data_IF_621119940760
#
_entry.id   IF_621119940760
#
_cell.length_a   1.000
_cell.length_b   1.000
_cell.length_c   1.000
_cell.angle_alpha   90.00
_cell.angle_beta   90.00
_cell.angle_gamma   90.00
#
_symmetry.space_group_name_H-M   'P 1'
#
loop_
_entity.id
_entity.type
_entity.pdbx_description
1 polymer ?
#
# COMPACT_ATOMS: atom_id res chain seq x y z
N UNK A 1 56.97 20.15 28.23
CA UNK A 1 56.00 21.16 28.06
C UNK A 1 56.13 21.49 26.95
N UNK A 2 54.76 22.34 26.72
CA UNK A 2 54.26 23.23 25.68
C UNK A 2 53.55 22.54 24.18
N UNK A 3 53.48 21.38 24.18
CA UNK A 3 51.85 21.29 22.83
C UNK A 3 50.94 21.26 23.44
N UNK A 4 50.42 21.20 24.40
CA UNK A 4 48.68 21.01 24.52
C UNK A 4 48.98 22.74 24.88
N UNK A 5 49.55 23.90 25.47
CA UNK A 5 49.07 24.97 25.48
C UNK A 5 48.90 25.73 24.25
N UNK A 6 50.09 25.31 23.43
CA UNK A 6 49.91 26.55 21.77
C UNK A 6 48.46 25.60 20.87
N UNK A 7 48.43 24.24 20.75
CA UNK A 7 46.90 24.01 20.66
C UNK A 7 45.58 24.68 21.38
N UNK A 8 45.35 25.18 22.68
CA UNK A 8 44.65 25.77 23.10
C UNK A 8 44.60 27.21 22.96
N UNK A 9 46.07 28.05 22.77
CA UNK A 9 46.45 29.27 22.26
C UNK A 9 45.41 29.70 20.79
N UNK A 10 45.84 28.49 19.89
CA UNK A 10 45.44 28.81 18.46
C UNK A 10 44.10 28.41 18.05
N UNK A 11 43.32 27.52 19.06
CA UNK A 11 41.91 27.50 18.89
C UNK A 11 41.22 28.50 19.75
N UNK A 12 41.90 29.66 20.37
CA UNK A 12 41.14 30.51 21.09
C UNK A 12 41.32 31.85 20.09
N UNK A 13 42.29 31.88 19.48
CA UNK A 13 42.52 32.69 18.41
C UNK A 13 41.52 32.64 17.61
N UNK A 14 41.23 31.17 16.85
CA UNK A 14 40.06 30.74 15.33
C UNK A 14 39.37 31.35 15.72
N UNK A 15 38.71 30.87 17.53
CA UNK A 15 37.39 31.39 17.84
C UNK A 15 36.88 32.82 18.27
N UNK A 16 38.02 33.57 18.10
CA UNK A 16 37.42 35.21 18.24
C UNK A 16 36.87 35.87 17.08
N UNK A 17 37.41 35.15 15.83
CA UNK A 17 37.83 35.34 14.62
C UNK A 17 36.38 35.62 14.01
N UNK A 18 35.15 34.44 15.02
CA UNK A 18 33.90 34.05 14.31
C UNK A 18 33.24 35.56 14.91
N UNK A 19 32.93 36.31 14.48
CA UNK A 19 31.73 37.00 14.60
C UNK A 19 30.52 36.42 14.24
N UNK A 20 29.29 35.75 15.19
CA UNK A 20 28.44 35.16 14.76
C UNK A 20 27.71 36.35 13.28
N UNK A 21 26.98 35.82 12.44
CA UNK A 21 26.12 36.61 11.45
C UNK A 21 25.17 37.19 12.39
N UNK A 22 24.24 37.72 11.93
CA UNK A 22 23.43 39.02 12.87
C UNK A 22 22.08 37.61 12.72
N UNK A 23 21.68 36.88 13.45
CA UNK A 23 20.19 35.90 13.72
C UNK A 23 18.97 36.34 12.63
N UNK A 24 19.44 35.60 11.83
CA UNK A 24 18.01 35.53 10.64
C UNK A 24 16.68 35.73 11.20
N UNK A 25 16.52 34.72 12.47
CA UNK A 25 15.79 34.87 13.08
C UNK A 25 14.95 35.78 14.05
N UNK A 26 15.86 36.73 14.54
CA UNK A 26 15.67 37.72 15.22
C UNK A 26 14.76 38.97 14.30
N UNK A 27 14.69 39.06 12.85
CA UNK A 27 14.21 40.24 12.20
C UNK A 27 13.12 39.39 11.70
N UNK A 28 12.78 37.87 11.76
CA UNK A 28 11.56 37.19 11.24
C UNK A 28 10.67 37.28 12.57
N UNK A 29 11.27 37.30 13.67
CA UNK A 29 10.57 37.36 15.00
C UNK A 29 9.73 38.89 14.97
N UNK A 30 10.47 39.81 15.39
CA UNK A 30 10.12 40.78 14.92
C UNK A 30 8.80 41.42 13.98
N UNK A 31 9.34 40.66 13.08
CA UNK A 31 7.72 41.32 11.94
C UNK A 31 6.77 40.14 12.30
N UNK A 32 7.08 39.14 13.21
CA UNK A 32 5.94 38.55 13.43
C UNK A 32 5.03 38.88 14.94
N UNK A 33 5.66 39.56 16.00
CA UNK A 33 4.94 40.17 16.82
C UNK A 33 4.61 41.20 16.91
N UNK A 34 4.97 42.29 15.53
CA UNK A 34 4.62 43.17 15.20
C UNK A 34 3.37 43.15 14.66
N UNK A 35 2.61 41.81 13.70
CA UNK A 35 1.28 41.50 13.24
C UNK A 35 0.83 40.75 13.85
N UNK A 36 1.50 40.21 15.06
CA UNK A 36 0.08 38.94 15.97
C UNK A 36 -0.19 39.95 16.94
N UNK A 37 -0.01 41.26 16.94
CA UNK A 37 -1.10 42.01 17.67
C UNK A 37 -2.15 43.29 17.05
N UNK A 38 -2.26 42.44 15.68
CA UNK A 38 -3.48 43.08 14.65
C UNK A 38 -4.35 41.95 14.17
N UNK A 39 -3.98 40.89 14.61
CA UNK A 39 -4.94 39.29 13.55
C UNK A 39 -5.26 38.38 14.60
N UNK A 40 -6.60 39.39 15.60
CA UNK A 40 -7.64 38.22 15.54
C UNK A 40 -8.57 37.78 14.47
N UNK A 41 -8.53 36.04 14.63
CA UNK A 41 -9.42 35.04 13.63
C UNK A 41 -8.48 35.18 12.40
N UNK A 42 -7.96 34.32 12.41
CA UNK A 42 -7.68 33.09 11.59
C UNK A 42 -6.91 31.50 11.74
N UNK A 43 -7.56 30.81 11.42
CA UNK A 43 -6.76 29.10 11.48
C UNK A 43 -6.75 28.26 10.59
N UNK A 44 -5.18 28.64 9.55
CA UNK A 44 -4.81 27.40 8.77
C UNK A 44 -3.72 27.83 8.37
N UNK A 45 -2.31 27.40 8.14
CA UNK A 45 -2.27 25.81 7.59
C UNK A 45 -0.33 25.53 8.11
N UNK A 46 -0.48 23.90 8.49
CA UNK A 46 1.04 23.61 8.60
C UNK A 46 0.65 22.22 7.35
N UNK A 47 1.20 22.16 6.08
CA UNK A 47 0.95 21.08 5.59
C UNK A 47 1.73 20.14 5.33
N UNK A 48 1.20 18.94 6.00
CA UNK A 48 1.65 17.60 5.98
C UNK A 48 0.89 17.02 4.61
N UNK A 49 2.21 16.60 3.61
CA UNK A 49 1.29 16.03 2.17
C UNK A 49 0.79 14.17 2.88
N UNK A 50 0.04 14.29 3.60
CA UNK A 50 -1.12 13.06 3.45
C UNK A 50 -1.25 13.19 1.92
N UNK A 51 -0.99 11.90 1.07
CA UNK A 51 -1.54 11.66 0.04
C UNK A 51 -2.12 10.20 0.52
N UNK A 52 -3.40 11.06 0.15
CA UNK A 52 -4.81 10.17 0.52
C UNK A 52 -4.85 10.39 -0.94
N UNK A 53 -4.79 9.03 -1.40
CA UNK A 53 -5.40 8.47 -3.04
C UNK A 53 -6.94 8.53 -2.25
N UNK A 54 -7.40 9.85 -2.44
CA UNK A 54 -9.04 10.04 -2.76
C UNK A 54 -9.73 9.38 -4.23
N UNK A 55 -9.94 8.29 -4.35
CA UNK A 55 -10.39 7.82 -5.94
C UNK A 55 -11.34 8.89 -5.87
N UNK A 56 -10.85 9.33 -6.82
CA UNK A 56 -12.49 10.73 -7.42
C UNK A 56 -13.62 9.78 -7.94
N UNK A 57 -14.39 9.42 -7.00
CA UNK A 57 -15.86 8.95 -7.68
C UNK A 57 -16.47 10.25 -8.39
N UNK A 58 -16.04 10.66 -9.49
CA UNK A 58 -16.30 11.41 -10.76
C UNK A 58 -17.89 11.21 -11.07
N UNK A 59 -19.11 11.21 -9.88
CA UNK A 59 -20.58 11.09 -10.32
C UNK A 59 -20.78 12.21 -11.29
N UNK A 60 -20.97 12.44 -12.61
CA UNK A 60 -20.91 13.09 -13.16
C UNK A 60 -23.08 12.44 -13.75
N UNK A 61 -23.91 13.38 -13.36
CA UNK A 61 -25.25 12.67 -13.21
C UNK A 61 -25.94 12.29 -14.30
N UNK A 62 -25.48 11.23 -14.89
CA UNK A 62 -26.30 10.32 -16.06
C UNK A 62 -27.79 9.83 -14.79
N UNK A 63 -28.59 9.88 -15.74
CA UNK A 63 -29.93 9.34 -14.90
C UNK A 63 -29.76 7.92 -14.56
N UNK A 64 -30.28 7.60 -13.53
CA UNK A 64 -29.72 6.02 -12.85
C UNK A 64 -30.16 5.33 -13.97
N UNK A 65 -29.68 4.72 -14.64
CA UNK A 65 -29.93 3.24 -15.42
C UNK A 65 -29.99 2.07 -14.02
N UNK A 66 -32.33 1.58 -14.35
CA UNK A 66 -32.23 0.97 -13.60
C UNK A 66 -31.56 0.09 -13.20
N UNK A 67 -30.56 -0.63 -12.44
CA UNK A 67 -29.89 -1.96 -12.56
C UNK A 67 -30.38 -3.04 -13.32
N UNK A 68 -30.23 -3.72 -14.02
CA UNK A 68 -30.60 -5.06 -14.66
C UNK A 68 -30.84 -6.36 -13.39
N UNK A 69 -31.34 -7.10 -13.16
CA UNK A 69 -31.96 -8.11 -12.51
C UNK A 69 -30.69 -8.11 -11.12
N UNK A 70 -31.06 -7.99 -9.80
CA UNK A 70 -30.40 -7.50 -8.84
C UNK A 70 -29.60 -8.89 -8.62
N UNK A 71 -28.19 -8.53 -8.90
CA UNK A 71 -27.17 -9.73 -8.52
C UNK A 71 -27.33 -10.41 -7.46
N UNK A 72 -27.40 -12.03 -7.30
CA UNK A 72 -27.84 -12.65 -6.35
C UNK A 72 -27.02 -12.36 -4.88
N UNK A 73 -25.75 -11.60 -5.03
CA UNK A 73 -24.82 -11.59 -4.14
C UNK A 73 -23.64 -12.40 -4.15
N UNK A 74 -22.95 -12.64 -3.73
CA UNK A 74 -21.65 -13.46 -3.48
C UNK A 74 -21.98 -15.00 -2.68
N UNK A 75 -20.93 -16.33 -3.16
CA UNK A 75 -21.43 -17.36 -2.49
C UNK A 75 -20.73 -17.51 -1.06
N UNK A 76 -21.44 -17.68 -0.16
CA UNK A 76 -21.04 -18.69 1.01
C UNK A 76 -20.18 -19.05 1.27
N UNK A 77 -18.98 -19.28 0.67
CA UNK A 77 -17.61 -20.14 0.83
C UNK A 77 -17.03 -20.52 1.88
N UNK A 78 -17.15 -20.06 2.82
CA UNK A 78 -16.28 -20.03 4.18
C UNK A 78 -17.32 -20.07 5.83
N UNK A 79 -16.69 -21.16 6.61
CA UNK A 79 -17.47 -20.80 7.99
C UNK A 79 -17.10 -19.36 9.03
N UNK A 80 -16.55 -18.89 8.24
CA UNK A 80 -16.23 -17.39 8.88
C UNK A 80 -16.67 -16.45 7.94
N UNK A 81 -17.38 -16.33 7.21
CA UNK A 81 -18.30 -15.56 6.59
C UNK A 81 -19.70 -16.17 7.24
N UNK A 82 -19.98 -17.35 7.22
CA UNK A 82 -20.94 -16.86 8.15
C UNK A 82 -20.61 -16.66 9.55
N UNK A 83 -19.70 -16.81 10.75
CA UNK A 83 -19.48 -16.30 11.78
C UNK A 83 -19.47 -14.60 11.64
N UNK A 84 -18.74 -14.07 10.52
CA UNK A 84 -19.12 -12.78 10.72
C UNK A 84 -20.87 -12.34 10.50
N UNK A 85 -22.10 -12.90 9.37
CA UNK A 85 -22.99 -12.69 9.64
C UNK A 85 -23.71 -12.82 11.02
N UNK A 86 -23.52 -14.10 11.90
CA UNK A 86 -24.01 -14.35 12.91
C UNK A 86 -23.15 -13.11 13.75
N UNK A 87 -22.29 -12.48 13.53
CA UNK A 87 -22.16 -11.49 14.83
C UNK A 87 -22.91 -10.65 15.21
N UNK A 88 -22.38 -10.20 16.98
CA UNK A 88 -23.36 -9.24 17.00
C UNK A 88 -23.27 -7.82 16.68
N UNK A 89 -24.23 -7.15 16.29
CA UNK A 89 -24.31 -5.54 15.92
C UNK A 89 -23.59 -4.88 16.83
N UNK A 90 -21.99 -4.35 15.98
CA UNK A 90 -21.03 -3.61 17.08
C UNK A 90 -21.52 -1.75 16.47
N UNK A 91 -20.56 -1.37 17.13
CA UNK A 91 -20.58 0.60 17.24
C UNK A 91 -21.30 1.16 17.91
N UNK A 92 -20.76 2.36 18.01
CA UNK A 92 -21.22 3.26 19.18
C UNK A 92 -23.07 3.80 19.51
N UNK A 93 -23.39 3.12 18.23
CA UNK A 93 -24.96 2.87 18.66
C UNK A 93 -25.57 1.70 18.63
N UNK A 94 -24.97 0.90 18.64
CA UNK A 94 -25.34 -0.66 18.57
C UNK A 94 -26.17 -0.80 19.43
N UNK A 95 -26.74 -0.74 20.94
CA UNK A 95 -27.07 -0.61 21.89
C UNK A 95 -28.41 -0.07 21.90
N UNK A 96 -28.57 0.95 20.97
CA UNK A 96 -29.69 1.87 20.88
C UNK A 96 -31.11 0.78 20.03
N UNK A 97 -31.00 -0.52 20.51
CA UNK A 97 -31.94 -1.27 19.38
C UNK A 97 -33.25 -0.98 18.64
N UNK A 98 -33.91 0.18 19.57
CA UNK A 98 -34.57 0.73 18.43
C UNK A 98 -34.37 1.21 16.58
N UNK A 99 -33.08 1.97 17.46
CA UNK A 99 -32.38 2.70 16.00
C UNK A 99 -31.62 1.47 15.09
N UNK A 100 -31.38 0.57 15.66
CA UNK A 100 -30.79 -0.68 14.38
C UNK A 100 -31.98 -1.40 13.99
N UNK A 101 -32.97 -0.98 14.75
CA UNK A 101 -34.04 -1.95 13.83
C UNK A 101 -34.83 -0.83 12.97
N UNK A 102 -35.05 0.01 13.31
CA UNK A 102 -35.29 1.51 12.35
C UNK A 102 -34.64 1.47 11.16
N UNK A 103 -32.81 0.75 11.12
CA UNK A 103 -32.43 1.43 10.05
C UNK A 103 -32.40 0.05 9.17
N UNK A 104 -32.29 -1.21 9.76
CA UNK A 104 -32.54 -2.45 9.03
C UNK A 104 -33.97 -2.55 8.77
N UNK A 105 -35.18 -2.09 8.89
CA UNK A 105 -36.50 -1.69 8.38
C UNK A 105 -36.56 -1.13 7.08
N UNK A 106 -35.66 -0.13 7.44
CA UNK A 106 -35.31 1.40 6.18
C UNK A 106 -34.51 0.47 4.85
N UNK A 107 -33.72 0.23 5.52
CA UNK A 107 -32.70 -0.33 4.48
C UNK A 107 -33.89 -1.86 3.54
N UNK A 108 -34.40 -2.84 4.42
CA UNK A 108 -34.91 -3.84 4.03
C UNK A 108 -36.07 -3.34 2.93
N UNK A 109 -36.84 -2.46 3.38
CA UNK A 109 -37.94 -1.36 2.66
C UNK A 109 -37.64 -1.00 1.29
N UNK A 110 -36.68 -0.44 1.28
CA UNK A 110 -35.48 -0.51 0.25
C UNK A 110 -34.92 -1.32 -1.13
N UNK A 111 -34.88 -2.40 -0.33
CA UNK A 111 -34.39 -3.16 -1.29
C UNK A 111 -34.06 -3.75 -2.25
N UNK A 112 -35.08 -2.97 -3.42
CA UNK A 112 -34.90 -2.66 -4.68
C UNK A 112 -34.67 -1.53 -5.51
N UNK A 113 -34.01 -0.18 -4.69
CA UNK A 113 -33.52 0.69 -4.98
C UNK A 113 -32.33 0.31 -4.45
N UNK A 114 -32.20 -0.62 -3.59
CA UNK A 114 -30.56 -0.86 -3.20
C UNK A 114 -30.09 -2.29 -4.33
N UNK A 115 -30.75 -2.84 -5.29
CA UNK A 115 -30.28 -3.48 -5.96
C UNK A 115 -30.34 -4.59 -5.51
N UNK A 116 -31.26 -5.10 -3.96
CA UNK A 116 -30.54 -6.11 -3.58
C UNK A 116 -31.93 -7.47 -4.13
N UNK A 117 -31.08 -8.52 -4.66
CA UNK A 117 -31.64 -9.64 -5.14
C UNK A 117 -32.89 -10.07 -3.88
N UNK A 118 -34.36 -10.83 -4.78
CA UNK A 118 -35.17 -11.09 -3.93
C UNK A 118 -34.91 -12.23 -2.78
N UNK A 119 -33.85 -12.42 -3.47
CA UNK A 119 -33.69 -13.99 -2.49
C UNK A 119 -32.80 -14.55 -1.84
N UNK A 120 -32.35 -12.86 -1.49
CA UNK A 120 -31.29 -12.28 -0.17
C UNK A 120 -32.72 -12.47 1.47
N UNK A 121 -33.15 -12.95 1.56
CA UNK A 121 -34.15 -12.72 2.58
C UNK A 121 -34.15 -12.83 4.07
N UNK A 122 -33.02 -12.97 4.11
CA UNK A 122 -32.26 -12.22 5.61
C UNK A 122 -31.47 -11.29 6.04
N UNK A 123 -31.53 -10.53 6.67
CA UNK A 123 -30.86 -8.99 6.89
C UNK A 123 -30.34 -9.31 8.32
N UNK A 124 -28.31 -8.90 8.37
CA UNK A 124 -27.88 -9.06 9.57
C UNK A 124 -27.24 -7.81 9.72
N UNK A 125 -27.61 -6.81 10.85
CA UNK A 125 -27.29 -5.53 11.34
C UNK A 125 -25.40 -6.12 11.75
N UNK A 126 -24.81 -5.86 10.96
CA UNK A 126 -23.01 -5.61 11.18
C UNK A 126 -22.44 -4.59 12.54
N UNK A 127 -22.70 -3.40 11.84
CA UNK A 127 -21.93 -2.16 12.05
C UNK A 127 -23.30 -1.43 12.32
N UNK A 128 -23.90 -0.20 13.63
CA UNK A 128 -23.98 1.12 13.56
C UNK A 128 -23.10 2.07 14.72
N UNK A 129 -22.65 3.28 13.50
CA UNK A 129 -21.93 3.93 14.94
C UNK A 129 -21.50 5.27 14.15
N UNK A 130 -21.52 6.54 15.33
CA UNK A 130 -20.33 7.41 14.98
C UNK A 130 -18.98 7.42 14.93
N UNK A 131 -18.06 7.78 13.81
CA UNK A 131 -17.08 7.12 13.51
C UNK A 131 -16.29 8.47 12.99
N UNK A 132 -15.81 9.43 13.61
CA UNK A 132 -14.96 11.00 12.88
C UNK A 132 -16.39 11.12 12.85
N UNK A 133 -16.58 11.88 11.77
CA UNK A 133 -17.47 13.04 10.98
C UNK A 133 -18.69 12.34 10.77
N UNK A 134 -19.02 11.14 10.73
CA UNK A 134 -19.95 10.57 10.03
C UNK A 134 -20.58 9.43 10.87
N UNK A 135 -21.70 8.91 10.59
CA UNK A 135 -22.46 7.75 10.73
C UNK A 135 -22.75 6.84 9.56
N UNK A 136 -22.14 6.17 10.12
CA UNK A 136 -22.08 4.60 9.56
C UNK A 136 -23.04 3.31 9.98
N UNK A 137 -24.01 2.80 9.17
CA UNK A 137 -24.48 1.75 9.20
C UNK A 137 -23.91 0.49 7.34
N UNK A 138 -23.34 -0.72 8.18
CA UNK A 138 -23.43 -1.96 7.56
C UNK A 138 -24.53 -2.88 7.90
N UNK A 139 -24.96 -3.39 6.95
CA UNK A 139 -25.94 -4.27 7.17
C UNK A 139 -25.79 -5.54 6.09
N UNK A 140 -25.85 -6.51 6.26
CA UNK A 140 -25.71 -7.93 5.44
C UNK A 140 -27.09 -8.39 5.02
N UNK A 141 -27.30 -8.13 3.15
CA UNK A 141 -28.48 -9.67 3.35
C UNK A 141 -27.98 -10.41 2.79
N UNK A 142 -28.93 -11.52 3.14
CA UNK A 142 -28.06 -12.67 2.63
C UNK A 142 -29.37 -14.00 2.55
N UNK A 143 -29.11 -15.02 2.20
CA UNK A 143 -29.76 -16.64 2.29
C UNK A 143 -28.66 -17.18 2.84
N UNK A 144 -29.13 -18.41 2.52
CA UNK A 144 -27.93 -20.05 3.05
C UNK A 144 -27.06 -20.10 3.06
N UNK A 145 -26.93 -19.60 1.24
CA UNK A 145 -25.54 -19.60 0.38
C UNK A 145 -24.84 -18.52 -0.08
N UNK A 146 -25.74 -17.07 -0.02
CA UNK A 146 -25.43 -15.72 -0.84
C UNK A 146 -25.53 -14.90 0.26
N UNK A 147 -24.36 -14.07 0.13
CA UNK A 147 -24.49 -12.95 0.82
C UNK A 147 -24.06 -11.19 0.49
N UNK A 148 -24.50 -10.44 0.43
CA UNK A 148 -24.19 -8.95 0.39
C UNK A 148 -24.34 -8.08 1.29
N UNK A 149 -23.08 -7.66 1.43
CA UNK A 149 -22.66 -6.20 2.31
C UNK A 149 -23.64 -4.78 1.78
N UNK A 150 -24.15 -4.38 2.38
CA UNK A 150 -24.92 -2.75 2.43
C UNK A 150 -24.24 -2.22 3.17
N UNK A 151 -23.51 -0.53 3.20
CA UNK A 151 -23.02 0.17 3.55
C UNK A 151 -23.86 1.71 3.27
N UNK A 152 -23.74 2.61 4.29
CA UNK A 152 -24.32 3.39 4.42
C UNK A 152 -23.39 4.57 5.09
N UNK A 153 -23.51 5.62 4.70
CA UNK A 153 -22.81 6.85 5.78
C UNK A 153 -23.52 8.33 5.39
N UNK A 154 -23.95 8.86 6.17
CA UNK A 154 -23.95 10.48 6.10
C UNK A 154 -23.37 10.77 7.22
N UNK A 155 -23.49 12.60 7.74
CA UNK A 155 -23.16 13.23 8.36
C UNK A 155 -23.23 12.42 9.68
N UNK A 156 -22.22 12.98 11.29
CA UNK A 156 -22.76 12.82 12.43
C UNK A 156 -23.92 13.35 12.69
N UNK A 157 -24.74 12.64 13.37
CA UNK A 157 -25.79 12.47 13.91
C UNK A 157 -26.83 12.60 12.95
N UNK A 158 -26.99 12.36 11.65
CA UNK A 158 -27.86 12.32 10.95
C UNK A 158 -28.63 11.35 11.16
N UNK A 159 -30.25 12.22 11.05
CA UNK A 159 -31.47 10.98 11.44
C UNK A 159 -30.78 10.04 10.40
N UNK A 160 -31.97 8.54 10.73
CA UNK A 160 -32.21 7.39 9.60
C UNK A 160 -32.78 7.61 8.26
N UNK A 161 -32.98 8.34 8.02
CA UNK A 161 -33.85 8.44 6.80
C UNK A 161 -32.83 9.72 6.18
N UNK A 162 -31.54 10.22 6.53
CA UNK A 162 -30.60 11.14 5.91
C UNK A 162 -29.49 10.10 5.90
N UNK A 163 -29.10 9.27 6.77
CA UNK A 163 -28.31 7.82 6.51
C UNK A 163 -28.74 7.03 5.25
N UNK A 164 -29.85 6.30 5.29
CA UNK A 164 -29.94 5.42 3.88
C UNK A 164 -30.60 6.27 2.75
N UNK A 165 -30.33 7.59 2.99
CA UNK A 165 -30.45 8.31 1.57
C UNK A 165 -28.89 8.83 1.44
N UNK A 166 -28.00 8.52 2.18
CA UNK A 166 -26.70 9.02 2.08
C UNK A 166 -25.64 8.23 0.95
N UNK A 167 -24.94 8.82 1.38
CA UNK A 167 -23.67 7.82 0.57
C UNK A 167 -23.45 6.56 1.08
N UNK A 168 -22.92 5.77 0.06
CA UNK A 168 -22.10 3.82 0.35
C UNK A 168 -22.14 3.45 -0.82
N UNK A 169 -22.16 2.02 -0.37
CA UNK A 169 -21.76 0.93 -1.84
C UNK A 169 -22.35 -0.60 -1.14
N UNK A 170 -22.28 -1.16 -2.40
CA UNK A 170 -21.72 -2.42 -2.17
C UNK A 170 -20.97 -3.06 -1.85
N UNK A 171 -20.72 -4.08 -1.16
CA UNK A 171 -19.57 -5.02 -1.42
C UNK A 171 -19.63 -6.62 -1.19
N UNK A 172 -18.90 -7.22 -1.50
CA UNK A 172 -18.67 -8.53 -1.31
C UNK A 172 -18.46 -9.19 0.12
N UNK A 173 -19.08 -10.42 0.50
CA UNK A 173 -19.25 -10.87 1.83
C UNK A 173 -17.30 -11.53 1.80
N UNK A 174 -16.89 -10.89 3.13
CA UNK A 174 -15.47 -11.19 3.21
C UNK A 174 -15.48 -11.01 4.61
N UNK A 175 -14.60 -12.31 5.18
CA UNK A 175 -14.70 -12.63 6.55
C UNK A 175 -13.59 -11.12 7.20
N UNK A 176 -13.12 -10.47 6.58
CA UNK A 176 -12.46 -9.52 7.39
C UNK A 176 -12.54 -8.20 5.96
N UNK A 177 -13.26 -6.96 6.33
CA UNK A 177 -13.85 -5.88 5.18
C UNK A 177 -13.11 -4.74 5.84
N UNK A 178 -12.67 -4.07 5.57
CA UNK A 178 -12.55 -2.60 5.99
C UNK A 178 -13.53 -1.60 4.61
N UNK A 179 -14.03 -0.71 5.34
CA UNK A 179 -15.14 -0.04 4.58
C UNK A 179 -14.69 1.63 5.05
N UNK A 180 -14.19 2.58 4.41
CA UNK A 180 -13.75 3.58 4.19
C UNK A 180 -14.40 5.01 3.31
N UNK A 181 -15.26 6.18 3.50
CA UNK A 181 -15.50 6.55 2.77
C UNK A 181 -15.79 8.20 3.02
N UNK A 182 -15.40 9.41 2.09
CA UNK A 182 -15.28 10.70 2.33
C UNK A 182 -16.31 10.82 1.62
N UNK A 183 -17.54 12.07 1.48
CA UNK A 183 -18.44 12.71 1.23
C UNK A 183 -18.27 13.65 1.25
N UNK A 184 -18.40 14.38 -0.25
CA UNK A 184 -18.39 16.07 -0.27
C UNK A 184 -20.06 16.44 -0.71
N UNK A 185 -20.35 17.26 -0.31
CA UNK A 185 -21.71 17.43 -0.76
C UNK A 185 -21.79 19.18 -0.32
N UNK A 186 -23.15 19.63 -0.51
CA UNK A 186 -23.65 20.91 -0.27
C UNK A 186 -23.55 21.86 0.79
N UNK A 187 -23.82 20.30 2.16
CA UNK A 187 -23.69 20.40 3.70
C UNK A 187 -22.17 20.43 4.62
N UNK A 188 -21.57 20.23 3.45
CA UNK A 188 -20.03 19.78 3.88
C UNK A 188 -19.39 18.75 3.65
N UNK A 189 -18.29 18.56 3.75
CA UNK A 189 -17.37 17.19 3.99
C UNK A 189 -17.03 16.47 5.30
N UNK A 190 -17.87 14.99 4.97
CA UNK A 190 -17.80 13.68 6.67
C UNK A 190 -17.16 12.91 6.00
N UNK A 191 -16.86 12.21 6.50
CA UNK A 191 -16.09 10.84 6.36
C UNK A 191 -15.57 9.85 7.42
N UNK A 192 -15.51 8.67 7.30
CA UNK A 192 -15.12 7.92 8.57
C UNK A 192 -15.04 6.42 7.75
N UNK A 193 -14.40 5.45 8.40
CA UNK A 193 -14.44 4.41 8.23
C UNK A 193 -14.41 3.16 9.12
N UNK A 194 -14.47 2.10 8.57
CA UNK A 194 -14.59 0.80 9.89
C UNK A 194 -14.00 -0.71 9.30
N UNK A 195 -12.99 -1.12 10.03
CA UNK A 195 -12.86 -2.44 9.84
C UNK A 195 -13.65 -3.66 10.81
N UNK A 196 -14.63 -4.78 9.86
CA UNK A 196 -15.02 -5.81 10.48
C UNK A 196 -14.13 -7.05 10.13
N UNK A 197 -14.04 -8.03 11.32
CA UNK A 197 -13.87 -9.30 11.69
C UNK A 197 -14.99 -9.75 12.06
N UNK A 198 -14.91 -11.32 11.80
CA UNK A 198 -15.99 -12.01 12.71
C UNK A 198 -16.03 -11.67 14.56
N UNK A 199 -16.62 -11.46 15.41
CA UNK A 199 -17.04 -11.44 17.07
C UNK A 199 -16.01 -12.04 17.42
N UNK A 200 -15.19 -11.86 18.32
CA UNK A 200 -14.00 -12.36 19.31
C UNK A 200 -13.03 -12.29 18.41
N UNK A 201 -12.54 -11.97 17.20
CA UNK A 201 -11.17 -12.05 16.68
C UNK A 201 -10.41 -10.52 16.91
N UNK A 202 -9.34 -10.43 17.02
CA UNK A 202 -8.39 -9.67 17.67
C UNK A 202 -7.70 -8.46 15.93
N UNK A 203 -8.36 -7.02 16.14
CA UNK A 203 -7.83 -6.42 15.09
C UNK A 203 -6.77 -5.94 15.63
N UNK A 204 -5.47 -6.01 15.11
CA UNK A 204 -4.37 -4.79 15.49
C UNK A 204 -4.05 -4.17 14.21
N UNK A 205 -3.18 -3.10 14.11
CA UNK A 205 -3.05 -1.93 13.19
C UNK A 205 -1.16 -1.92 13.56
N UNK A 206 -0.93 -1.33 12.50
CA UNK A 206 0.64 -0.68 12.24
C UNK A 206 0.36 0.63 11.28
N UNK A 207 1.59 1.35 12.15
CA UNK A 207 1.73 2.51 10.76
C UNK A 207 3.10 2.76 10.78
N UNK A 208 3.50 1.65 10.40
CA UNK A 208 4.97 1.90 10.46
C UNK A 208 5.63 0.20 10.82
N UNK A 209 6.33 -0.30 9.64
CA UNK A 209 7.14 -1.65 9.18
C UNK A 209 8.78 -0.88 8.89
N UNK A 210 9.36 -1.82 9.89
CA UNK A 210 11.23 -1.23 9.71
C UNK A 210 11.63 -2.55 8.87
N UNK A 211 12.20 -2.51 7.59
CA UNK A 211 12.83 -3.19 6.94
C UNK A 211 14.30 -4.24 7.67
N UNK A 212 14.63 -4.91 7.72
CA UNK A 212 15.73 -5.45 8.37
C UNK A 212 16.68 -5.80 7.17
N UNK A 213 17.63 -5.92 7.61
CA UNK A 213 19.16 -6.05 6.84
C UNK A 213 18.92 -7.78 6.12
N UNK A 214 18.07 -8.42 6.81
CA UNK A 214 17.63 -9.99 6.13
C UNK A 214 16.72 -9.91 5.15
N UNK A 215 16.20 -8.67 4.58
CA UNK A 215 15.08 -8.24 4.09
C UNK A 215 13.86 -8.64 4.78
N UNK A 216 13.74 -8.64 5.59
CA UNK A 216 12.39 -9.30 6.56
C UNK A 216 11.52 -7.93 6.82
N UNK A 217 10.39 -7.54 6.69
CA UNK A 217 9.65 -6.11 7.36
C UNK A 217 9.37 -6.90 9.25
N UNK A 218 9.79 -5.79 10.37
CA UNK A 218 9.31 -5.72 11.31
C UNK A 218 8.35 -4.94 11.36
N UNK A 219 6.85 -5.42 11.98
CA UNK A 219 6.15 -4.35 12.37
C UNK A 219 5.65 -4.14 13.96
N UNK A 220 5.48 -3.11 14.50
CA UNK A 220 5.33 -2.44 15.79
C UNK A 220 3.53 -2.91 15.52
N UNK A 221 3.10 -3.56 16.39
CA UNK A 221 1.48 -3.86 15.73
C UNK A 221 0.46 -3.47 17.06
N UNK A 222 -0.04 -2.52 17.21
CA UNK A 222 -1.06 -1.61 18.45
C UNK A 222 -2.40 -2.54 18.13
N UNK A 223 -2.82 -3.21 19.53
CA UNK A 223 -4.09 -3.34 19.76
C UNK A 223 -5.03 -2.69 19.31
N UNK A 224 -5.93 -2.83 18.55
CA UNK A 224 -7.07 -1.90 18.35
C UNK A 224 -8.69 -2.35 18.87
N UNK A 225 -8.71 -3.06 18.22
CA UNK A 225 -9.81 -4.41 18.86
C UNK A 225 -9.96 -5.47 19.42
N UNK A 226 -10.68 -5.96 20.31
CA UNK A 226 -10.71 -7.30 21.05
C UNK A 226 -11.90 -7.84 20.71
N UNK A 227 -13.38 -7.46 19.31
CA UNK A 227 -14.67 -7.92 19.58
C UNK A 227 -15.04 -7.79 17.78
N UNK A 228 -13.71 -7.54 17.17
CA UNK A 228 -13.88 -7.85 15.65
C UNK A 228 -14.27 -6.71 15.04
N UNK A 229 -14.16 -5.35 15.58
CA UNK A 229 -14.52 -4.16 14.96
C UNK A 229 -13.49 -2.67 15.37
N UNK A 230 -13.37 -2.31 14.50
CA UNK A 230 -12.46 -0.82 14.69
C UNK A 230 -12.70 -0.16 14.08
N UNK A 231 -13.40 1.25 14.45
CA UNK A 231 -13.46 2.31 13.81
C UNK A 231 -12.28 3.27 13.08
N UNK A 232 -12.72 3.68 12.29
CA UNK A 232 -11.41 4.32 11.41
C UNK A 232 -11.51 6.01 10.86
N UNK A 233 -11.82 6.84 12.06
CA UNK A 233 -11.86 8.05 11.87
C UNK A 233 -11.38 8.97 11.13
N UNK A 234 -10.20 8.91 10.61
CA UNK A 234 -9.32 9.74 9.82
C UNK A 234 -8.71 8.76 8.42
N UNK A 235 -9.23 7.17 8.32
CA UNK A 235 -9.05 7.14 7.25
C UNK A 235 -7.66 6.44 6.93
N UNK A 236 -6.51 6.33 8.07
CA UNK A 236 -4.92 6.08 7.80
C UNK A 236 -4.61 4.82 8.50
N UNK A 237 -5.01 3.71 8.37
CA UNK A 237 -4.33 2.75 8.50
C UNK A 237 -3.32 1.75 7.45
N UNK A 238 -2.35 2.05 7.44
CA UNK A 238 -1.34 1.26 6.57
C UNK A 238 -1.40 -0.10 6.20
N UNK A 239 -1.53 -0.85 7.15
CA UNK A 239 -1.37 -2.48 7.75
C UNK A 239 -2.34 -2.75 8.60
N UNK A 240 -2.94 -3.89 8.51
CA UNK A 240 -3.63 -4.64 9.34
C UNK A 240 -3.25 -5.95 9.59
N UNK A 241 -3.77 -6.97 11.38
CA UNK A 241 -3.99 -7.70 11.48
C UNK A 241 -5.01 -8.00 12.21
N UNK A 242 -5.61 -9.00 11.84
CA UNK A 242 -6.34 -9.74 12.27
C UNK A 242 -6.18 -11.47 12.87
N UNK A 243 -6.49 -11.25 14.34
CA UNK A 243 -6.16 -12.73 14.95
C UNK A 243 -7.24 -13.36 15.32
N UNK A 244 -7.17 -14.20 15.22
CA UNK A 244 -8.73 -15.03 15.76
C UNK A 244 -8.48 -16.48 16.50
N UNK A 245 -8.55 -16.20 18.13
CA UNK A 245 -7.73 -16.88 19.01
C UNK A 245 -5.99 -16.71 19.03
N UNK A 246 -5.32 -17.70 18.69
CA UNK A 246 -3.61 -17.77 18.50
C UNK A 246 -3.28 -17.71 17.06
N UNK A 247 -4.49 -17.66 15.86
CA UNK A 247 -4.24 -18.08 14.61
C UNK A 247 -4.58 -16.88 14.14
N UNK A 248 -3.61 -15.92 13.27
CA UNK A 248 -3.41 -14.81 12.49
C UNK A 248 -4.05 -15.46 11.12
N UNK A 249 -5.25 -14.84 10.73
CA UNK A 249 -6.20 -14.83 9.84
C UNK A 249 -6.03 -13.83 8.57
N UNK A 250 -5.80 -12.83 8.70
CA UNK A 250 -5.32 -11.87 7.75
C UNK A 250 -3.91 -10.92 8.22
N UNK A 251 -3.17 -10.95 7.38
CA UNK A 251 -2.46 -10.03 7.66
C UNK A 251 -1.81 -9.05 6.66
N UNK A 252 -1.76 -7.64 6.18
CA UNK A 252 -1.58 -6.95 4.69
C UNK A 252 -2.34 -5.30 4.78
N UNK A 253 -2.20 -5.25 3.71
CA UNK A 253 -2.63 -3.72 3.79
C UNK A 253 -3.92 -3.46 3.47
N UNK A 254 -4.93 -2.67 3.60
CA UNK A 254 -6.42 -2.27 3.73
C UNK A 254 -6.88 -3.02 2.34
N UNK A 255 -6.17 -2.78 1.49
CA UNK A 255 -6.75 -3.48 0.13
C UNK A 255 -5.09 -3.91 -0.46
N UNK A 256 -4.93 -5.20 -1.13
CA UNK A 256 -4.01 -5.31 -2.56
C UNK A 256 -4.47 -4.66 -3.57
N UNK A 257 -2.78 -4.09 -3.91
CA UNK A 257 -2.78 -3.13 -5.00
C UNK A 257 -1.69 -4.08 -6.47
N UNK A 258 -2.94 -4.36 -7.24
CA UNK A 258 -2.01 -4.97 -8.37
C UNK A 258 -1.75 -4.17 -9.62
N UNK A 259 -2.69 -2.66 -9.25
CA UNK A 259 -2.63 -1.90 -10.43
C UNK A 259 -2.63 -0.49 -9.59
N UNK A 260 -2.30 0.50 -10.11
CA UNK A 260 -2.63 1.62 -10.01
C UNK A 260 -2.18 3.12 -11.39
N UNK A 261 -3.06 3.46 -11.39
CA UNK A 261 -2.37 5.04 -12.24
C UNK A 261 -2.25 6.06 -11.53
N UNK A 262 -0.56 6.38 -11.79
CA UNK A 262 -0.47 7.84 -11.09
C UNK A 262 -0.90 9.35 -11.38
N UNK A 263 -1.68 8.86 -12.21
CA UNK A 263 -2.63 10.33 -13.31
C UNK A 263 -1.61 10.23 -14.30
N UNK A 264 -2.00 11.15 -14.99
CA UNK A 264 -1.62 12.34 -16.63
C UNK A 264 0.06 12.52 -16.29
N UNK A 265 0.80 12.07 -15.67
CA UNK A 265 1.97 12.21 -16.06
C UNK A 265 3.13 10.67 -17.37
N UNK A 266 2.19 11.58 -18.24
CA UNK A 266 2.97 10.79 -19.35
C UNK A 266 4.01 11.57 -19.65
N UNK A 267 5.09 10.43 -19.08
CA UNK A 267 6.80 10.66 -19.25
C UNK A 267 6.58 10.41 -21.11
N UNK A 268 6.99 11.64 -21.80
CA UNK A 268 7.20 11.62 -23.12
C UNK A 268 7.87 9.97 -23.84
N UNK A 269 7.85 9.69 -24.83
CA UNK A 269 7.97 8.40 -25.07
C UNK A 269 9.49 8.95 -25.51
N UNK A 270 10.50 7.89 -24.92
CA UNK A 270 11.83 8.62 -24.87
C UNK A 270 12.46 8.29 -26.85
N UNK A 271 12.96 8.70 -27.49
CA UNK A 271 13.27 9.04 -28.50
C UNK A 271 15.14 7.67 -28.13
N UNK A 272 14.95 7.32 -29.17
CA UNK A 272 16.05 6.05 -29.15
C UNK A 272 17.34 6.22 -28.91
N UNK A 273 18.32 5.73 -28.01
CA UNK A 273 19.74 6.11 -27.48
C UNK A 273 19.69 7.57 -27.03
N UNK A 274 19.19 7.70 -26.10
CA UNK A 274 19.29 8.73 -24.82
C UNK A 274 19.32 8.27 -23.51
N UNK A 275 20.34 9.09 -22.35
CA UNK A 275 20.23 8.88 -21.69
C UNK A 275 18.46 8.66 -20.73
N UNK A 276 18.45 8.04 -19.59
CA UNK A 276 17.13 7.52 -18.76
C UNK A 276 16.19 9.18 -18.96
N UNK A 277 15.28 9.10 -19.57
CA UNK A 277 14.10 10.23 -19.75
C UNK A 277 14.07 10.66 -18.33
N UNK A 278 14.25 11.97 -17.44
CA UNK A 278 13.91 12.17 -16.44
C UNK A 278 12.61 12.12 -16.05
N UNK A 279 11.78 12.07 -16.79
CA UNK A 279 10.57 11.62 -16.79
C UNK A 279 10.23 9.95 -16.43
N UNK A 280 11.02 9.22 -17.09
CA UNK A 280 10.55 8.09 -16.53
C UNK A 280 11.80 8.00 -14.97
N UNK A 281 12.78 8.57 -15.22
CA UNK A 281 13.12 8.21 -13.47
C UNK A 281 12.28 8.30 -12.21
N UNK A 282 11.58 9.79 -12.62
CA UNK A 282 10.61 10.50 -11.73
C UNK A 282 9.46 10.08 -11.85
N UNK A 283 8.73 9.10 -12.60
CA UNK A 283 7.62 7.96 -12.48
C UNK A 283 8.05 6.86 -12.09
N UNK A 284 9.31 6.41 -11.94
CA UNK A 284 10.12 5.22 -11.00
C UNK A 284 10.10 5.72 -9.53
N UNK A 285 10.55 6.40 -9.23
CA UNK A 285 11.15 7.06 -7.69
C UNK A 285 9.45 7.21 -7.18
N UNK A 286 8.68 7.89 -7.87
CA UNK A 286 7.36 8.18 -7.25
C UNK A 286 6.06 6.37 -7.19
N UNK A 287 6.84 5.62 -8.52
CA UNK A 287 6.25 4.13 -7.97
C UNK A 287 6.50 3.83 -6.87
N UNK A 288 8.41 3.63 -6.50
CA UNK A 288 8.63 3.15 -5.23
C UNK A 288 8.64 3.69 -3.89
N UNK A 289 8.14 5.21 -3.94
CA UNK A 289 7.30 5.67 -3.40
C UNK A 289 6.24 5.55 -2.54
N UNK A 290 5.19 5.24 -3.92
CA UNK A 290 3.77 4.81 -3.16
C UNK A 290 3.74 3.37 -2.59
N UNK A 291 4.70 2.46 -3.31
CA UNK A 291 4.98 1.03 -2.77
C UNK A 291 5.22 1.17 -1.84
N UNK A 292 6.60 1.77 -0.62
CA UNK A 292 6.81 1.89 0.64
C UNK A 292 5.70 2.09 1.51
N UNK A 293 4.92 2.74 0.74
CA UNK A 293 4.02 3.73 1.67
C UNK A 293 2.99 2.62 1.83
N UNK A 294 2.69 2.14 0.27
CA UNK A 294 1.43 0.73 0.80
C UNK A 294 2.52 -0.15 1.52
N UNK A 295 3.34 -0.35 1.45
CA UNK A 295 4.21 -1.67 2.53
C UNK A 295 4.53 -1.26 3.82
N UNK A 296 3.31 -0.29 4.62
CA UNK A 296 3.86 0.80 5.70
C UNK A 296 5.05 1.20 6.17
N UNK A 297 5.99 1.01 5.12
CA UNK A 297 7.95 1.00 5.69
C UNK A 297 7.90 2.49 5.74
N UNK A 298 8.08 2.74 7.21
CA UNK A 298 8.59 4.34 7.80
C UNK A 298 9.52 4.30 8.02
N UNK A 299 9.94 5.51 7.62
CA UNK A 299 11.81 6.12 7.81
C UNK A 299 12.23 5.87 6.98
N UNK A 300 12.42 5.14 5.59
CA UNK A 300 13.23 4.65 4.84
C UNK A 300 12.76 6.08 3.92
N UNK A 301 14.51 6.56 3.25
CA UNK A 301 14.90 7.85 2.43
C UNK A 301 14.31 7.52 1.14
N UNK A 302 14.28 8.86 0.51
CA UNK A 302 14.01 9.08 -0.69
C UNK A 302 14.72 7.73 -1.70
N UNK A 303 13.57 7.32 -2.62
CA UNK A 303 14.42 5.84 -3.79
C UNK A 303 15.48 6.47 -4.57
N UNK A 304 16.13 6.21 -4.99
CA UNK A 304 17.01 6.56 -5.45
C UNK A 304 17.85 5.18 -7.29
N UNK A 305 17.32 5.71 -8.18
CA UNK A 305 17.81 5.11 -9.33
C UNK A 305 19.47 4.08 -8.89
N UNK A 306 19.27 3.27 -9.18
CA UNK A 306 20.37 2.67 -9.56
C UNK A 306 20.74 2.08 -10.58
N UNK A 307 20.46 1.88 -11.64
CA UNK A 307 20.41 1.23 -12.66
C UNK A 307 19.15 1.68 -13.56
N UNK A 308 19.32 1.24 -15.00
CA UNK A 308 18.71 1.83 -16.09
C UNK A 308 18.92 1.35 -17.44
N UNK A 309 18.21 0.88 -18.11
CA UNK A 309 18.76 0.18 -19.42
C UNK A 309 17.64 -0.92 -20.44
N UNK A 310 18.12 -1.63 -20.90
CA UNK A 310 17.51 -2.78 -21.08
C UNK A 310 18.44 -3.80 -21.37
N UNK A 311 17.70 -5.09 -21.28
CA UNK A 311 18.00 -6.40 -21.24
C UNK A 311 17.38 -7.20 -22.09
N UNK A 312 18.24 -8.63 -22.57
CA UNK A 312 17.23 -9.28 -23.89
C UNK A 312 15.87 -9.88 -22.72
N UNK A 313 15.85 -10.60 -21.82
CA UNK A 313 14.90 -11.14 -20.96
C UNK A 313 13.96 -9.97 -20.96
N UNK A 314 14.13 -8.77 -20.81
CA UNK A 314 12.80 -7.70 -20.97
C UNK A 314 12.45 -6.94 -21.88
N UNK A 315 12.54 -8.13 -23.51
CA UNK A 315 11.70 -8.09 -24.70
C UNK A 315 12.21 -6.87 -25.10
N UNK A 316 13.29 -6.14 -24.69
CA UNK A 316 13.95 -4.87 -25.69
C UNK A 316 13.21 -3.78 -24.64
N UNK A 317 12.52 -3.67 -23.90
CA UNK A 317 11.81 -2.29 -23.02
C UNK A 317 12.87 -2.50 -22.17
N UNK A 318 13.00 -0.93 -21.98
CA UNK A 318 13.28 0.40 -21.23
C UNK A 318 12.96 -0.18 -19.85
N UNK A 319 13.96 -0.33 -18.98
CA UNK A 319 13.91 -0.56 -17.21
C UNK A 319 14.31 0.10 -16.43
N UNK A 320 14.15 0.97 -15.21
CA UNK A 320 14.77 1.16 -14.09
C UNK A 320 14.78 0.71 -12.85
N UNK A 321 15.78 0.49 -12.49
CA UNK A 321 15.61 -0.15 -11.21
C UNK A 321 16.20 0.62 -10.30
N UNK A 322 15.39 1.10 -8.99
CA UNK A 322 15.26 2.04 -8.00
C UNK A 322 15.71 1.57 -6.38
N UNK A 323 16.04 1.86 -5.63
CA UNK A 323 16.38 1.22 -4.16
C UNK A 323 16.33 2.52 -3.31
N UNK A 324 15.84 1.97 -2.03
CA UNK A 324 15.89 2.58 -0.76
C UNK A 324 16.55 1.92 0.49
N UNK A 325 17.57 2.21 1.21
CA UNK A 325 17.84 1.63 2.33
C UNK A 325 17.45 2.14 3.49
N UNK A 326 16.93 1.54 4.71
CA UNK A 326 15.82 1.54 5.46
C UNK A 326 17.41 2.32 6.42
N UNK A 327 17.17 3.07 7.42
CA UNK A 327 17.91 3.00 8.93
C UNK A 327 19.08 1.31 9.85
N UNK A 328 18.00 0.44 9.57
CA UNK A 328 18.27 -0.77 9.85
C UNK A 328 19.37 -1.55 8.83
N UNK A 329 19.72 -0.82 7.67
CA UNK A 329 20.59 -1.38 6.57
C UNK A 329 19.73 -2.14 5.69
N UNK A 330 17.98 -2.36 6.03
CA UNK A 330 17.67 -3.28 4.89
C UNK A 330 17.27 -2.53 3.50
N UNK A 331 17.33 -3.09 2.47
CA UNK A 331 17.13 -2.57 1.32
C UNK A 331 15.77 -3.10 0.10
N UNK A 332 15.29 -1.86 0.15
CA UNK A 332 14.00 -1.64 -1.00
C UNK A 332 14.43 -2.12 -2.23
N UNK A 333 13.94 -2.49 -2.99
CA UNK A 333 14.05 -2.31 -4.80
C UNK A 333 13.14 -2.54 -5.63
N UNK A 334 12.86 -1.68 -5.86
CA UNK A 334 12.22 -1.70 -7.58
C UNK A 334 12.33 -1.91 -8.95
N UNK A 335 12.46 -2.81 -9.54
CA UNK A 335 12.08 -2.83 -11.12
C UNK A 335 10.84 -2.38 -12.10
N UNK A 336 10.61 -1.64 -12.25
CA UNK A 336 10.30 -0.88 -13.28
C UNK A 336 10.46 -1.02 -15.20
N UNK A 337 9.69 -1.77 -15.63
CA UNK A 337 9.65 -2.27 -17.00
C UNK A 337 8.90 -1.32 -18.04
N UNK A 338 9.01 -0.29 -18.32
CA UNK A 338 8.35 0.59 -19.35
C UNK A 338 8.14 1.64 -18.30
N UNK A 339 7.51 3.31 -18.76
CA UNK A 339 8.12 4.64 -18.83
C UNK A 339 6.34 5.33 -18.46
N UNK A 340 5.41 3.97 -18.44
CA UNK A 340 3.89 4.70 -17.80
C UNK A 340 3.95 4.69 -16.96
N UNK A 341 2.78 5.75 -16.52
CA UNK A 341 2.37 6.08 -14.84
C UNK A 341 1.54 5.08 -14.60
N UNK A 342 0.67 4.62 -15.16
CA UNK A 342 0.04 3.29 -15.34
C UNK A 342 0.93 1.91 -15.01
N UNK A 343 0.46 1.22 -13.64
CA UNK A 343 1.31 0.05 -13.61
C UNK A 343 0.86 -1.22 -13.13
N UNK A 344 1.26 -2.24 -13.61
CA UNK A 344 1.11 -3.47 -12.94
C UNK A 344 2.00 -4.00 -12.19
N UNK A 345 1.89 -4.27 -10.78
CA UNK A 345 2.83 -4.88 -10.26
C UNK A 345 2.25 -6.56 -10.04
N UNK A 346 3.82 -7.06 -10.37
CA UNK A 346 3.70 -8.77 -10.30
C UNK A 346 4.25 -8.93 -8.77
N UNK A 347 3.57 -9.84 -7.62
CA UNK A 347 3.34 -9.78 -6.54
C UNK A 347 3.37 -11.26 -6.36
N UNK A 348 3.29 -12.96 -7.00
CA UNK A 348 4.01 -13.68 -7.19
C UNK A 348 3.77 -14.65 -8.21
N UNK A 349 3.46 -15.76 -8.73
CA UNK A 349 3.65 -16.56 -9.63
C UNK A 349 2.67 -16.58 -10.44
N UNK A 350 1.64 -16.56 -10.28
CA UNK A 350 0.20 -16.93 -10.26
C UNK A 350 -0.73 -15.46 -10.16
N UNK A 351 -1.65 -15.27 -11.16
CA UNK A 351 -2.69 -14.15 -10.99
C UNK A 351 -3.47 -14.29 -9.64
N UNK A 352 -3.77 -13.32 -8.81
CA UNK A 352 -4.06 -13.21 -7.91
C UNK A 352 -5.84 -12.41 -7.61
N UNK A 353 -5.30 -11.81 -8.49
CA UNK A 353 -6.64 -10.91 -8.43
C UNK A 353 -8.05 -11.68 -8.61
N UNK A 354 -8.95 -11.24 -8.18
CA UNK A 354 -10.31 -11.70 -8.37
C UNK A 354 -10.81 -11.07 -9.52
N UNK A 355 -11.17 -11.79 -10.86
CA UNK A 355 -11.51 -11.12 -12.28
C UNK A 355 -12.68 -10.59 -11.99
N UNK A 356 -12.77 -9.36 -12.06
CA UNK A 356 -14.12 -8.42 -11.76
C UNK A 356 -13.70 -6.90 -10.54
N UNK A 357 -12.53 -6.96 -10.14
CA UNK A 357 -12.05 -5.76 -9.56
C UNK A 357 -12.74 -4.12 -10.22
N UNK A 358 -13.57 -3.44 -10.15
CA UNK A 358 -13.96 -2.70 -10.86
C UNK A 358 -12.65 -1.28 -11.10
N UNK A 359 -11.59 -2.16 -10.97
CA UNK A 359 -10.35 -1.49 -11.68
C UNK A 359 -9.75 -1.81 -12.69
N UNK A 360 -11.00 -2.21 -13.18
CA UNK A 360 -10.93 -3.23 -15.11
C UNK A 360 -9.41 -1.93 -15.44
N UNK A 361 -8.56 -2.51 -16.02
CA UNK A 361 -7.73 -2.66 -16.58
C UNK A 361 -8.33 -2.14 -18.28
N UNK A 362 -8.60 -1.27 -18.65
CA UNK A 362 -9.29 -0.78 -20.26
C UNK A 362 -8.30 -1.21 -21.06
N UNK A 363 -8.26 -0.95 -22.20
CA UNK A 363 -7.89 -1.22 -23.88
C UNK A 363 -6.64 0.01 -23.47
N UNK A 364 -6.22 0.90 -22.54
CA UNK A 364 -5.28 1.76 -22.20
C UNK A 364 -4.61 1.69 -20.87
N UNK A 365 -4.47 0.70 -20.86
CA UNK A 365 -3.79 -0.42 -19.83
C UNK A 365 -2.31 -1.40 -20.50
N UNK A 366 -2.95 -1.74 -22.03
CA UNK A 366 -2.00 -2.74 -22.43
C UNK A 366 -0.69 -2.31 -22.87
N UNK A 367 -0.53 -0.80 -22.65
CA UNK A 367 1.63 -0.41 -22.16
C UNK A 367 1.66 0.42 -21.23
N UNK A 368 0.67 -0.46 -20.05
CA UNK A 368 1.67 -0.63 -18.44
C UNK A 368 2.60 -0.87 -18.44
N UNK A 369 3.21 0.15 -17.71
CA UNK A 369 4.16 -0.66 -16.92
C UNK A 369 4.33 -1.82 -16.08
N UNK A 370 5.44 -2.64 -16.64
CA UNK A 370 5.42 -3.45 -15.41
C UNK A 370 6.08 -3.76 -13.95
N UNK A 371 6.20 -3.91 -13.32
CA UNK A 371 6.32 -3.31 -11.74
C UNK A 371 6.81 -4.54 -10.73
N UNK A 372 8.05 -4.96 -10.28
CA UNK A 372 8.34 -6.04 -9.43
C UNK A 372 9.19 -5.60 -8.27
N UNK A 373 8.94 -6.12 -7.02
CA UNK A 373 9.83 -5.65 -5.62
C UNK A 373 10.72 -6.65 -4.60
N UNK A 374 11.72 -6.32 -4.26
CA UNK A 374 12.45 -7.33 -3.35
C UNK A 374 13.23 -6.30 -2.63
N UNK A 375 13.33 -7.35 -1.78
CA UNK A 375 13.79 -7.22 0.01
C UNK A 375 15.43 -7.74 -0.10
N UNK A 376 16.19 -7.12 0.43
CA UNK A 376 17.51 -7.46 0.45
C UNK A 376 18.38 -6.88 1.40
N UNK A 377 20.11 -7.58 1.67
CA UNK A 377 20.99 -6.77 2.66
C UNK A 377 21.98 -5.91 1.80
N UNK A 378 21.93 -5.48 0.64
CA UNK A 378 23.10 -5.14 0.11
C UNK A 378 22.81 -4.58 -1.00
N UNK A 379 23.09 -2.99 -0.77
CA UNK A 379 23.19 -1.96 -1.67
C UNK A 379 24.21 -2.37 -2.57
N UNK A 380 25.34 -3.27 -2.59
CA UNK A 380 26.07 -3.51 -3.74
C UNK A 380 26.05 -4.96 -4.37
N UNK A 381 24.73 -5.12 -4.14
CA UNK A 381 24.18 -6.57 -4.82
C UNK A 381 22.74 -6.73 -4.66
N UNK A 382 22.04 -5.95 -5.49
CA UNK A 382 20.50 -6.22 -5.66
C UNK A 382 20.12 -7.21 -6.84
N UNK A 383 18.66 -7.63 -6.30
CA UNK A 383 18.07 -8.71 -7.36
C UNK A 383 16.52 -8.76 -7.37
N UNK A 384 16.26 -8.18 -8.04
CA UNK A 384 14.67 -8.25 -8.41
C UNK A 384 14.05 -9.45 -9.76
N UNK A 385 12.81 -9.43 -9.48
CA UNK A 385 12.10 -10.66 -10.15
C UNK A 385 11.50 -9.75 -11.48
N UNK A 386 12.25 -10.36 -12.86
CA UNK A 386 11.41 -10.11 -13.93
C UNK A 386 10.34 -9.88 -14.30
N UNK A 387 9.46 -8.82 -13.95
CA UNK A 387 8.09 -9.09 -14.28
C UNK A 387 7.48 -9.40 -15.69
N UNK A 388 6.57 -10.59 -15.88
CA UNK A 388 5.82 -10.34 -17.14
C UNK A 388 4.27 -10.22 -17.45
N UNK A 389 3.66 -9.86 -18.02
CA UNK A 389 2.16 -9.13 -18.20
C UNK A 389 1.58 -11.07 -18.39
N UNK A 390 0.40 -11.32 -17.58
CA UNK A 390 -0.81 -12.51 -17.88
C UNK A 390 -1.74 -11.53 -18.03
N UNK A 391 -2.30 -11.23 -19.21
CA UNK A 391 -4.06 -10.96 -19.55
C UNK A 391 -3.55 -9.20 -18.98
N UNK A 392 -4.29 -8.97 -18.20
CA UNK A 392 -4.82 -7.95 -17.03
C UNK A 392 -4.14 -7.69 -15.80
N UNK A 393 -2.70 -8.92 -16.13
CA UNK A 393 -2.32 -8.30 -14.68
C UNK A 393 -0.90 -8.58 -14.65
N UNK A 394 0.30 -8.70 -13.98
CA UNK A 394 1.44 -9.25 -14.34
C UNK A 394 2.25 -9.68 -12.97
N UNK A 395 2.97 -11.17 -13.42
CA UNK A 395 3.32 -11.95 -12.71
C UNK A 395 4.94 -12.26 -12.88
N UNK A 396 5.24 -12.98 -11.52
CA UNK A 396 7.01 -13.35 -11.38
C UNK A 396 7.10 -14.00 -12.63
N UNK A 397 8.06 -13.66 -13.27
CA UNK A 397 9.61 -15.01 -14.05
C UNK A 397 10.17 -15.58 -13.05
N UNK A 398 10.84 -16.60 -13.70
CA UNK A 398 11.89 -17.55 -13.79
C UNK A 398 12.97 -16.68 -13.14
N UNK A 399 13.31 -15.27 -13.99
CA UNK A 399 14.59 -15.12 -14.03
C UNK A 399 14.73 -13.73 -13.27
N UNK A 400 15.72 -13.02 -12.64
CA UNK A 400 16.38 -12.19 -11.47
C UNK A 400 17.22 -11.23 -12.30
N UNK A 401 16.51 -10.13 -12.58
CA UNK A 401 17.85 -9.56 -12.61
C UNK A 401 18.71 -8.61 -11.45
N UNK A 402 19.44 -8.87 -11.72
CA UNK A 402 20.89 -8.72 -11.05
C UNK A 402 21.67 -7.29 -11.67
N UNK A 403 21.59 -6.43 -10.49
CA UNK A 403 22.49 -5.19 -10.30
C UNK A 403 23.86 -5.51 -9.74
N UNK A 404 24.95 -5.41 -9.61
CA UNK A 404 25.77 -5.61 -9.04
C UNK A 404 26.94 -3.72 -9.01
N UNK A 405 27.73 -4.39 -8.16
CA UNK A 405 29.01 -3.56 -8.85
C UNK A 405 30.35 -3.78 -10.38
N UNK A 406 30.34 -2.60 -11.14
CA UNK A 406 30.24 -2.83 -12.86
C UNK A 406 31.50 -3.66 -13.21
N UNK A 407 32.82 -3.86 -11.94
CA UNK A 407 33.77 -4.71 -12.11
C UNK A 407 33.32 -6.38 -12.02
N UNK A 408 31.89 -6.25 -11.18
CA UNK A 408 31.49 -7.64 -11.09
C UNK A 408 31.31 -8.10 -12.67
N UNK A 409 31.43 -9.47 -12.81
CA UNK A 409 31.39 -10.40 -14.44
C UNK A 409 30.34 -11.45 -13.87
N UNK A 410 30.65 -11.66 -12.77
CA UNK A 410 29.55 -13.32 -12.59
C UNK A 410 28.82 -12.99 -11.49
N UNK A 411 27.58 -13.84 -11.22
CA UNK A 411 27.05 -13.82 -10.07
C UNK A 411 26.65 -15.25 -9.59
N UNK A 412 26.70 -15.83 -8.78
CA UNK A 412 25.93 -17.35 -7.92
C UNK A 412 25.14 -17.15 -6.84
N UNK A 413 24.37 -17.94 -6.95
CA UNK A 413 23.51 -18.32 -6.50
C UNK A 413 23.28 -19.52 -6.02
N UNK A 414 23.38 -19.12 -4.49
CA UNK A 414 23.49 -20.69 -3.22
C UNK A 414 22.03 -20.82 -2.74
N UNK A 415 21.60 -21.96 -2.48
CA UNK A 415 20.35 -22.36 -1.40
C UNK A 415 21.11 -22.19 -0.20
N UNK A 416 20.22 -22.62 0.89
CA UNK A 416 20.13 -22.66 2.07
C UNK A 416 21.14 -23.25 2.90
N UNK A 417 21.67 -24.65 1.84
CA UNK A 417 22.24 -25.55 2.44
C UNK A 417 24.07 -25.54 1.66
N UNK A 418 24.58 -24.38 1.69
CA UNK A 418 25.38 -23.84 -0.27
C UNK A 418 25.17 -24.44 -1.13
N UNK A 419 24.88 -24.82 -1.78
CA UNK A 419 24.33 -25.67 -2.86
C UNK A 419 24.39 -24.94 -3.92
N UNK A 420 24.91 -24.60 -5.14
CA UNK A 420 24.96 -23.92 -6.17
C UNK A 420 23.60 -23.88 -7.40
N UNK A 421 22.63 -23.02 -6.86
CA UNK A 421 21.20 -23.56 -7.71
C UNK A 421 21.32 -22.37 -9.00
N UNK A 422 22.14 -21.53 -9.36
CA UNK A 422 22.12 -20.69 -10.37
C UNK A 422 23.41 -20.13 -10.33
N UNK A 423 23.64 -19.51 -11.95
CA UNK A 423 24.61 -18.50 -11.78
C UNK A 423 24.64 -18.12 -13.48
N UNK A 424 25.00 -16.86 -13.50
CA UNK A 424 24.94 -15.43 -14.59
C UNK A 424 25.85 -14.99 -15.08
N UNK A 425 26.59 -14.53 -15.61
CA UNK A 425 27.69 -13.36 -16.51
C UNK A 425 26.91 -12.34 -16.55
N UNK A 426 27.67 -11.39 -15.95
CA UNK A 426 27.13 -10.21 -15.57
C UNK A 426 27.98 -8.98 -16.83
N UNK A 427 27.63 -7.82 -17.76
CA UNK A 427 28.40 -7.09 -18.24
C UNK A 427 27.77 -5.98 -17.62
N UNK A 428 29.06 -5.34 -17.19
CA UNK A 428 29.56 -3.96 -16.36
C UNK A 428 28.09 -4.02 -15.20
N UNK A 429 28.87 -4.94 -14.23
CA UNK A 429 28.08 -5.42 -13.41
C UNK A 429 26.14 -5.59 -13.35
N UNK A 430 25.72 -6.13 -14.47
CA UNK A 430 24.26 -6.51 -14.93
C UNK A 430 24.15 -7.59 -15.38
N UNK A 431 23.00 -8.52 -15.38
CA UNK A 431 22.80 -9.45 -15.64
C UNK A 431 21.68 -10.22 -15.62
N UNK A 432 20.80 -11.18 -16.06
CA UNK A 432 20.19 -12.22 -15.50
C UNK A 432 20.78 -13.63 -15.31
N UNK A 433 19.57 -13.69 -13.95
CA UNK A 433 20.13 -15.52 -13.38
C UNK A 433 19.11 -15.97 -13.44
N UNK A 434 18.46 -17.41 -14.12
CA UNK A 434 17.43 -18.06 -13.81
C UNK A 434 17.47 -18.83 -12.24
N UNK A 435 16.14 -18.74 -11.77
CA UNK A 435 16.19 -19.41 -10.10
C UNK A 435 14.65 -19.47 -10.35
N UNK A 436 14.25 -20.92 -9.75
CA UNK A 436 12.72 -20.89 -9.88
C UNK A 436 11.76 -19.91 -8.66
N UNK A 437 10.70 -19.83 -8.69
CA UNK A 437 9.96 -18.87 -8.09
C UNK A 437 8.76 -19.85 -7.11
N UNK A 438 8.18 -18.99 -5.80
CA UNK A 438 9.57 -18.72 -5.17
C UNK A 438 10.52 -19.15 -4.41
N UNK A 439 11.67 -18.46 -3.77
CA UNK A 439 13.06 -19.11 -3.97
C UNK A 439 13.79 -18.23 -2.55
N UNK A 440 14.23 -19.13 -1.75
CA UNK A 440 15.20 -18.53 -1.16
C UNK A 440 16.88 -18.49 -0.92
N UNK A 441 17.50 -17.76 -1.19
CA UNK A 441 18.98 -17.61 -1.59
C UNK A 441 19.78 -16.90 -1.19
N UNK A 442 21.43 -17.42 -1.34
CA UNK A 442 22.43 -15.89 -1.38
C UNK A 442 22.44 -16.19 -2.34
N UNK A 443 22.93 -14.68 -3.24
CA UNK A 443 23.91 -13.91 -3.93
C UNK A 443 25.05 -13.84 -3.87
N UNK A 444 26.22 -14.08 -4.73
CA UNK A 444 27.07 -14.12 -4.36
C UNK A 444 27.57 -13.39 -5.31
N UNK A 445 28.27 -11.98 -6.12
CA UNK A 445 28.82 -11.68 -6.98
C UNK A 445 30.94 -11.40 -6.63
N UNK A 446 31.35 -11.79 -8.24
CA UNK A 446 32.50 -11.71 -8.54
C UNK A 446 33.04 -11.72 -9.77
N UNK A 447 34.41 -10.63 -9.57
CA UNK A 447 35.06 -10.10 -11.17
C UNK A 447 35.71 -11.24 -11.38
N UNK A 448 36.47 -10.65 -12.39
CA UNK A 448 36.92 -11.49 -13.42
C UNK A 448 38.41 -12.27 -13.01
N UNK A 449 38.86 -11.85 -11.87
CA UNK A 449 39.65 -12.37 -11.21
C UNK A 449 38.90 -13.80 -10.06
N UNK A 450 37.61 -14.20 -9.94
CA UNK A 450 37.06 -14.95 -9.15
C UNK A 450 37.36 -14.53 -7.94
N UNK A 451 37.38 -13.06 -7.45
CA UNK A 451 37.39 -12.59 -6.26
C UNK A 451 36.20 -12.11 -6.04
N UNK A 452 35.18 -12.57 -4.37
CA UNK A 452 34.10 -12.22 -3.94
C UNK A 452 33.79 -10.89 -3.91
N UNK A 453 33.26 -10.02 -4.33
CA UNK A 453 33.16 -8.53 -4.34
C UNK A 453 31.56 -8.40 -3.23
N UNK A 454 30.63 -8.68 -3.21
CA UNK A 454 28.97 -8.76 -2.44
C UNK A 454 28.78 -9.90 -2.04
N UNK A 455 27.98 -9.97 -1.07
CA UNK A 455 26.87 -10.84 -1.08
C UNK A 455 25.66 -10.31 -0.78
N UNK A 456 24.25 -10.94 -1.06
CA UNK A 456 23.41 -10.43 -0.54
C UNK A 456 21.96 -11.72 -0.39
N UNK A 457 21.00 -11.42 0.81
CA UNK A 457 20.27 -12.38 0.78
C UNK A 457 19.16 -12.16 -0.35
N UNK A 458 18.17 -13.19 -0.67
CA UNK A 458 17.28 -12.90 -1.73
C UNK A 458 16.40 -13.64 -1.03
N UNK A 459 15.28 -13.22 -0.39
CA UNK A 459 14.11 -14.37 -0.20
C UNK A 459 12.71 -13.13 -0.50
N UNK A 460 11.74 -14.73 -1.25
CA UNK A 460 10.58 -14.61 -1.66
C UNK A 460 9.64 -15.35 -0.86
N UNK A 461 8.38 -14.99 -0.42
CA UNK A 461 7.55 -15.21 0.51
C UNK A 461 6.34 -16.10 -0.78
N UNK A 462 6.30 -17.64 -0.61
CA UNK A 462 5.03 -17.85 -1.17
C UNK A 462 3.87 -17.59 -1.38
N UNK A 463 3.63 -17.05 -0.01
CA UNK A 463 2.20 -16.22 0.00
C UNK A 463 2.23 -14.81 -0.93
N UNK A 464 1.04 -15.44 -2.60
CA UNK A 464 1.38 -13.95 -2.90
C UNK A 464 0.25 -12.30 -2.50
N UNK A 465 0.94 -11.41 -3.42
CA UNK A 465 0.57 -10.20 -2.50
C UNK A 465 1.82 -9.56 -2.03
N UNK A 466 2.23 -10.19 -1.50
CA UNK A 466 4.16 -9.53 -0.75
C UNK A 466 4.64 -8.42 -1.59
N UNK A 467 4.98 -7.24 -1.01
CA UNK A 467 5.16 -5.99 -0.85
C UNK A 467 6.41 -6.19 -0.11
N UNK A 468 8.14 -6.05 -0.98
CA UNK A 468 9.32 -5.62 -0.83
C UNK A 468 9.15 -7.00 1.13
N UNK A 469 8.92 -8.27 0.67
CA UNK A 469 8.82 -9.03 1.89
C UNK A 469 7.76 -9.22 2.84
N UNK A 470 7.37 -7.99 3.04
CA UNK A 470 6.13 -8.08 4.17
C UNK A 470 4.91 -9.01 3.71
N UNK A 471 4.61 -9.93 4.63
CA UNK A 471 3.87 -10.98 4.28
C UNK A 471 2.38 -10.11 4.64
N UNK A 472 1.87 -11.01 3.09
CA UNK A 472 0.62 -10.93 2.99
C UNK A 472 -0.02 -11.89 3.16
N UNK A 473 -1.05 -12.32 4.21
CA UNK A 473 -2.11 -13.73 5.06
C UNK A 473 -2.90 -13.60 4.76
N UNK A 474 -3.73 -14.19 3.98
CA UNK A 474 -5.46 -14.60 4.14
C UNK A 474 -5.81 -16.04 4.15
N UNK A 475 -5.93 -16.34 5.66
CA UNK A 475 -6.19 -17.50 5.81
C UNK A 475 -7.42 -17.65 7.08
N UNK A 476 -8.84 -17.63 5.77
CA UNK A 476 -9.73 -17.56 6.64
C UNK A 476 -10.58 -18.97 6.51
#
# INVERSE_FOLDING_TARGET
MNVDRNVKYRLGEIARSVTPDPDPFGRLMARRDRRSARVIASAAAVAVIAVSVAVPSIFKGEKPQVPMAGEVGDTISSPWERKLLSSPTRGSLAAKKALVDEVVTKMDSQRAILGISPELKEVSPLFLGEVGTARIAIVAFHSDDSAILVSRIAARDASTDELIAGGGGRFPLNPFFIYSQSVNNSKGSFGGGVALAPHGCDIATSVGGRLLVDGRVDYAWQQDSVDGSFPVPDGTVQRWRVSCGDVVRYEGPELPVHAYDMGAAHAPVPAPGREIDEAAERVAIETNRFLLGRAALSGVPTPVPVWAGSVPALGGRSAIVSASISPAGGVATVLQVGTSGKVLIADGVEVTAPRGSNDVVGPDWNDASLVSTASGASRDLLAVRIPERDGESAIWTSELLVVADRTATEVHAVDATGKLVGTAKLTEGVGTIRIAAPSSVTLQSYNAQRKLLAKSSFHELADAGAIFGAPVISRW
#
